data_IF_531465382003
#
_entry.id   IF_531465382003
#
_cell.length_a   1.000
_cell.length_b   1.000
_cell.length_c   1.000
_cell.angle_alpha   90.00
_cell.angle_beta   90.00
_cell.angle_gamma   90.00
#
_symmetry.space_group_name_H-M   'P 1'
#
loop_
_entity.id
_entity.type
_entity.pdbx_description
1 polymer ?
#
# COMPACT_ATOMS: atom_id res chain seq x y z
N UNK A 1 10.99 -34.13 54.37
CA UNK A 1 10.64 -33.01 54.06
C UNK A 1 9.53 -32.71 53.17
N UNK A 2 8.49 -31.43 53.71
CA UNK A 2 7.19 -31.38 53.73
C UNK A 2 7.00 -30.96 52.00
N UNK A 3 6.28 -31.11 51.34
CA UNK A 3 6.34 -30.61 50.27
C UNK A 3 5.03 -29.47 49.73
N UNK A 4 5.94 -28.28 49.45
CA UNK A 4 5.21 -27.17 49.24
C UNK A 4 4.05 -26.92 48.79
N UNK A 5 2.94 -26.45 49.34
CA UNK A 5 1.18 -26.39 48.60
C UNK A 5 1.33 -25.46 46.93
N UNK A 6 0.98 -25.49 46.40
CA UNK A 6 0.98 -24.46 45.11
C UNK A 6 0.52 -23.03 45.41
N UNK A 7 -0.46 -23.01 46.56
CA UNK A 7 -0.67 -21.74 46.87
C UNK A 7 0.25 -21.27 47.94
N UNK A 8 1.02 -21.73 48.73
CA UNK A 8 1.98 -20.97 49.20
C UNK A 8 3.05 -20.95 48.59
N UNK A 9 3.47 -21.47 47.52
CA UNK A 9 4.59 -20.87 46.35
C UNK A 9 4.11 -19.49 46.02
N UNK A 10 2.99 -19.18 45.89
CA UNK A 10 2.55 -18.30 44.97
C UNK A 10 1.99 -17.43 45.73
N UNK A 11 1.87 -17.29 47.44
CA UNK A 11 1.97 -16.35 48.48
C UNK A 11 3.34 -15.73 48.46
N UNK A 12 4.46 -16.91 48.21
CA UNK A 12 6.10 -16.60 48.54
C UNK A 12 6.63 -15.85 47.30
N UNK A 13 5.89 -16.19 46.26
CA UNK A 13 6.60 -15.51 44.77
C UNK A 13 5.96 -13.88 44.81
N UNK A 14 4.59 -13.75 45.23
CA UNK A 14 3.79 -12.28 45.33
C UNK A 14 4.54 -11.86 46.29
N UNK A 15 5.03 -11.85 47.40
CA UNK A 15 5.61 -11.43 48.47
C UNK A 15 7.01 -10.91 47.74
N UNK A 16 7.70 -11.79 47.33
CA UNK A 16 8.80 -11.70 46.82
C UNK A 16 9.26 -10.00 45.90
N UNK A 17 8.48 -10.65 44.62
CA UNK A 17 8.26 -9.17 43.86
C UNK A 17 8.10 -7.93 44.38
N UNK A 18 7.10 -7.55 45.65
CA UNK A 18 6.73 -6.52 46.06
C UNK A 18 8.07 -6.10 46.99
N UNK A 19 8.34 -7.13 47.65
CA UNK A 19 10.21 -6.59 48.48
C UNK A 19 11.25 -6.12 47.45
N UNK A 20 11.47 -6.79 46.14
CA UNK A 20 12.51 -6.12 44.97
C UNK A 20 12.01 -4.66 44.35
N UNK A 21 11.14 -4.45 45.10
CA UNK A 21 10.83 -3.00 44.33
C UNK A 21 9.79 -3.02 43.14
N UNK A 22 9.69 -4.17 42.60
CA UNK A 22 8.84 -4.44 41.45
C UNK A 22 7.47 -4.32 42.34
N UNK A 23 6.64 -3.13 42.03
CA UNK A 23 5.13 -2.94 42.26
C UNK A 23 4.14 -4.32 41.16
N UNK A 24 3.20 -4.53 41.40
CA UNK A 24 2.35 -5.09 40.95
C UNK A 24 1.92 -4.66 39.55
N UNK A 25 1.35 -2.69 39.91
CA UNK A 25 1.00 -2.19 39.33
C UNK A 25 1.63 -1.51 37.97
N UNK A 26 3.33 -1.75 38.19
CA UNK A 26 3.96 -1.58 37.09
C UNK A 26 4.17 -2.48 36.36
N UNK A 27 3.61 -3.66 36.80
CA UNK A 27 4.29 -4.73 35.83
C UNK A 27 2.93 -5.38 34.71
N UNK A 28 1.71 -4.91 35.50
CA UNK A 28 0.55 -4.78 34.82
C UNK A 28 0.30 -3.48 34.02
N UNK A 29 0.89 -2.67 34.10
CA UNK A 29 0.86 -1.24 33.21
C UNK A 29 2.14 -1.42 32.00
N UNK A 30 3.22 -2.70 32.17
CA UNK A 30 3.73 -2.85 31.48
C UNK A 30 3.56 -3.92 30.44
N UNK A 31 2.83 -4.35 30.73
CA UNK A 31 2.24 -5.87 30.48
C UNK A 31 0.75 -5.14 29.62
N UNK A 32 -0.06 -4.24 29.30
CA UNK A 32 -1.08 -3.60 29.13
C UNK A 32 -0.17 -2.50 27.58
N UNK A 33 0.49 -2.01 28.04
CA UNK A 33 1.16 -1.78 26.97
C UNK A 33 2.25 -2.33 25.79
N UNK A 34 2.72 -3.55 26.54
CA UNK A 34 2.90 -4.38 25.46
C UNK A 34 1.77 -4.96 24.98
N UNK A 35 0.90 -5.16 25.59
CA UNK A 35 -0.64 -5.69 24.63
C UNK A 35 -0.97 -5.04 23.40
N UNK A 36 -1.03 -3.35 24.41
CA UNK A 36 -1.61 -2.69 23.02
C UNK A 36 -0.64 -2.03 22.01
N UNK A 37 0.73 -2.20 21.91
CA UNK A 37 1.62 -2.44 21.22
C UNK A 37 1.73 -3.66 20.34
N UNK A 38 1.42 -4.55 20.54
CA UNK A 38 1.08 -6.15 19.70
C UNK A 38 -0.07 -6.18 19.38
N UNK A 39 -0.95 -5.45 19.96
CA UNK A 39 -2.30 -5.32 19.50
C UNK A 39 -2.43 -4.55 18.07
N UNK A 40 -1.80 -3.58 18.11
CA UNK A 40 -1.81 -2.57 16.71
C UNK A 40 -1.27 -3.15 15.76
N UNK A 41 -2.61 -3.12 14.55
CA UNK A 41 -1.74 -3.51 13.62
C UNK A 41 -0.59 -2.85 13.23
N UNK A 42 0.10 -3.75 12.69
CA UNK A 42 1.71 -3.08 12.41
C UNK A 42 1.13 -2.65 10.74
N UNK A 43 1.23 -1.23 10.69
CA UNK A 43 0.83 -0.68 9.39
C UNK A 43 1.03 -1.65 7.79
N UNK A 44 0.52 -1.83 6.92
CA UNK A 44 0.28 -2.77 5.83
C UNK A 44 0.52 -1.56 4.94
N UNK A 45 1.35 -2.44 3.52
CA UNK A 45 2.08 -1.80 2.96
C UNK A 45 1.55 -2.18 1.26
N UNK A 46 0.50 -1.57 0.68
CA UNK A 46 0.01 -1.29 -0.22
C UNK A 46 0.45 -0.88 -1.78
N UNK A 47 0.94 -1.63 -3.13
CA UNK A 47 1.25 -0.74 -3.89
C UNK A 47 0.29 -1.35 -5.11
N UNK A 48 0.43 0.05 -6.16
CA UNK A 48 -0.08 -0.61 -7.15
C UNK A 48 0.59 0.38 -8.08
N UNK A 49 1.41 -1.06 -9.29
CA UNK A 49 2.81 -0.16 -10.27
C UNK A 49 1.55 -0.60 -11.46
N UNK A 50 1.60 0.34 -12.57
CA UNK A 50 1.11 0.28 -13.62
C UNK A 50 2.28 0.64 -14.66
N UNK A 51 2.44 -0.73 -15.93
CA UNK A 51 3.62 -0.27 -17.01
C UNK A 51 3.29 -0.32 -17.82
N UNK A 52 3.13 0.19 -18.95
CA UNK A 52 2.68 0.38 -20.47
C UNK A 52 3.79 0.75 -21.32
N UNK A 53 3.99 -0.71 -22.26
CA UNK A 53 4.92 -0.29 -23.57
C UNK A 53 3.95 -0.57 -24.95
N UNK A 54 2.75 -1.42 -24.64
CA UNK A 54 2.28 -1.39 -25.79
C UNK A 54 0.89 -0.33 -25.72
N UNK A 55 0.64 0.60 -27.10
CA UNK A 55 -0.07 1.12 -27.19
C UNK A 55 -0.60 0.74 -28.56
N UNK A 56 -1.77 1.06 -28.51
CA UNK A 56 -2.74 0.45 -30.06
C UNK A 56 -2.12 1.86 -30.94
N UNK A 57 -1.87 0.84 -32.09
CA UNK A 57 -1.17 1.55 -33.53
C UNK A 57 -2.44 2.80 -34.20
N UNK A 58 -1.82 4.14 -33.59
CA UNK A 58 -2.53 5.40 -33.81
C UNK A 58 -0.94 6.67 -34.19
N UNK A 59 -1.21 7.46 -34.80
CA UNK A 59 -0.42 8.82 -34.69
C UNK A 59 -0.60 9.06 -33.57
N UNK A 60 -0.84 9.41 -32.84
CA UNK A 60 -1.17 9.75 -31.42
C UNK A 60 -0.15 9.04 -30.04
N UNK A 61 0.15 8.03 -30.47
CA UNK A 61 1.00 7.57 -28.96
C UNK A 61 2.03 6.28 -30.07
N UNK A 62 3.27 6.19 -29.52
CA UNK A 62 3.95 5.29 -29.68
C UNK A 62 4.11 4.00 -28.92
N UNK A 63 4.58 3.02 -29.14
CA UNK A 63 5.44 1.89 -28.25
C UNK A 63 5.98 2.63 -27.48
N UNK A 64 6.23 2.06 -26.32
CA UNK A 64 7.79 2.35 -25.65
C UNK A 64 8.63 1.48 -25.21
N UNK A 65 8.78 1.34 -24.61
CA UNK A 65 9.97 0.03 -24.43
C UNK A 65 10.60 -0.09 -22.50
N UNK A 66 10.80 0.80 -22.31
CA UNK A 66 11.06 1.16 -20.59
C UNK A 66 10.35 0.65 -19.42
N UNK A 67 8.89 0.83 -19.95
CA UNK A 67 7.87 0.63 -18.62
C UNK A 67 8.05 -0.16 -18.00
N UNK A 68 7.61 -1.86 -18.24
CA UNK A 68 7.37 -2.35 -18.03
C UNK A 68 9.02 -3.38 -17.37
N UNK A 69 10.09 -2.38 -17.46
CA UNK A 69 11.80 -2.65 -16.88
C UNK A 69 11.21 -1.54 -15.73
N UNK A 70 10.77 -0.42 -15.42
CA UNK A 70 10.20 0.25 -14.38
C UNK A 70 9.55 -0.07 -13.44
N UNK A 71 8.55 -0.82 -13.81
CA UNK A 71 7.73 -1.38 -12.85
C UNK A 71 8.38 -2.74 -12.02
N UNK A 72 9.09 -3.19 -12.96
CA UNK A 72 9.64 -4.47 -12.63
C UNK A 72 10.62 -4.26 -11.16
N UNK A 73 11.73 -3.37 -11.46
CA UNK A 73 12.75 -2.45 -10.57
C UNK A 73 11.88 -1.94 -9.52
N UNK A 74 10.74 -1.02 -9.67
CA UNK A 74 9.67 -0.67 -8.44
C UNK A 74 9.54 -1.82 -7.78
N UNK A 75 9.28 -2.97 -8.03
CA UNK A 75 8.61 -3.95 -7.56
C UNK A 75 9.57 -4.58 -6.41
N UNK A 76 11.23 -4.84 -7.46
CA UNK A 76 11.83 -4.84 -6.72
C UNK A 76 12.66 -4.43 -5.29
N UNK A 77 12.07 -2.89 -5.87
CA UNK A 77 12.60 -1.74 -4.71
C UNK A 77 12.00 -1.78 -3.62
N UNK A 78 10.67 -1.81 -3.84
CA UNK A 78 9.52 -1.85 -2.75
C UNK A 78 9.61 -3.50 -1.55
N UNK A 79 9.65 -4.49 -2.60
CA UNK A 79 10.11 -5.87 -1.66
C UNK A 79 11.34 -5.34 -0.91
N UNK A 80 12.15 -5.53 -1.31
CA UNK A 80 13.99 -5.87 -1.03
C UNK A 80 13.92 -4.36 -0.03
N UNK A 81 14.06 -3.32 0.03
CA UNK A 81 14.36 -2.39 0.33
C UNK A 81 13.19 -1.77 1.98
N UNK A 82 11.93 -1.78 1.31
CA UNK A 82 10.93 -1.32 1.57
C UNK A 82 10.33 -2.09 2.77
N UNK A 83 10.39 -3.38 2.42
CA UNK A 83 9.68 -4.51 3.22
C UNK A 83 7.81 -4.65 2.69
N UNK A 84 7.62 -4.56 1.41
CA UNK A 84 6.28 -4.84 1.09
C UNK A 84 6.05 -5.89 0.88
N UNK A 85 4.86 -6.57 1.66
CA UNK A 85 4.64 -7.88 1.15
C UNK A 85 4.49 -8.12 -0.36
N UNK A 86 4.75 -9.23 -1.26
CA UNK A 86 4.43 -9.51 -2.52
C UNK A 86 3.11 -9.26 -2.81
N UNK A 87 2.17 -10.38 -2.29
CA UNK A 87 1.16 -10.40 -2.28
C UNK A 87 0.11 -8.94 -2.22
N UNK A 88 0.84 -8.05 -1.74
CA UNK A 88 0.52 -6.65 -1.81
C UNK A 88 0.65 -5.77 -2.31
N UNK A 89 1.41 -6.11 -3.85
CA UNK A 89 1.51 -5.43 -4.70
C UNK A 89 0.79 -5.80 -5.72
N UNK A 90 -0.02 -4.89 -6.52
CA UNK A 90 -0.39 -5.32 -8.04
C UNK A 90 -0.19 -4.59 -9.08
N UNK A 91 0.63 -5.39 -9.94
CA UNK A 91 0.82 -4.79 -10.96
C UNK A 91 0.25 -5.24 -12.38
N UNK A 92 -0.01 -3.89 -13.48
CA UNK A 92 -0.68 -3.81 -14.33
C UNK A 92 0.07 -3.36 -15.45
N UNK A 93 0.07 -4.29 -16.44
CA UNK A 93 1.41 -4.29 -17.65
C UNK A 93 0.20 -4.47 -18.64
N UNK A 94 0.53 -3.17 -19.84
CA UNK A 94 0.03 -3.65 -21.49
C UNK A 94 -1.41 -3.05 -21.35
N UNK A 95 -1.87 -4.52 -21.83
CA UNK A 95 -3.91 -4.48 -22.04
C UNK A 95 -4.39 -5.09 -20.73
N UNK A 96 -3.36 -5.21 -20.09
CA UNK A 96 -4.18 -5.50 -18.41
C UNK A 96 -4.38 -3.31 -18.08
N UNK A 97 -3.82 -2.50 -18.24
CA UNK A 97 -3.30 -1.35 -17.74
C UNK A 97 -4.94 -0.79 -18.91
N UNK A 98 -5.77 -0.96 -18.84
CA UNK A 98 -6.87 -0.45 -19.55
C UNK A 98 -7.35 0.69 -18.69
N UNK A 99 -8.22 1.39 -19.30
CA UNK A 99 -8.86 2.26 -18.39
C UNK A 99 -9.82 1.99 -17.12
N UNK A 100 -10.45 0.48 -17.54
CA UNK A 100 -11.34 0.01 -16.99
C UNK A 100 -9.64 -0.85 -15.58
N UNK A 101 -8.97 -1.44 -16.31
CA UNK A 101 -8.40 -2.61 -15.31
C UNK A 101 -7.90 -1.48 -14.21
N UNK A 102 -7.26 0.01 -14.58
CA UNK A 102 -6.28 0.85 -13.23
C UNK A 102 -7.46 1.52 -12.48
N UNK A 103 -8.98 1.43 -13.38
CA UNK A 103 -10.06 1.97 -12.55
C UNK A 103 -10.61 1.07 -11.15
N UNK A 104 -10.56 -0.33 -11.89
CA UNK A 104 -10.81 -1.46 -10.44
C UNK A 104 -9.86 -1.94 -9.61
N UNK A 105 -8.42 -1.53 -9.99
CA UNK A 105 -7.11 -1.75 -9.01
C UNK A 105 -7.05 -0.79 -8.03
N UNK A 106 -7.34 0.42 -8.61
CA UNK A 106 -7.24 1.65 -7.61
C UNK A 106 -8.51 1.28 -6.50
N UNK A 107 -9.64 0.71 -6.91
CA UNK A 107 -11.02 0.73 -5.90
C UNK A 107 -10.79 -0.30 -4.92
N UNK A 108 -10.33 -2.01 -5.69
CA UNK A 108 -9.99 -3.03 -5.31
C UNK A 108 -8.99 -3.44 -4.63
N UNK A 109 -8.10 -2.77 -5.00
CA UNK A 109 -6.71 -2.73 -4.60
C UNK A 109 -6.13 -1.97 -3.15
N UNK A 110 -6.49 -0.88 -3.52
CA UNK A 110 -5.92 0.75 -2.55
C UNK A 110 -7.22 1.08 -1.75
N UNK A 111 -7.90 1.88 -2.61
CA UNK A 111 -9.39 1.97 -1.96
C UNK A 111 -9.95 1.36 -0.60
N UNK A 112 -10.27 -0.07 -1.53
CA UNK A 112 -10.97 -1.10 -0.04
C UNK A 112 -10.65 -1.66 0.71
N UNK A 113 -8.81 -1.69 0.50
CA UNK A 113 -7.97 -2.72 1.56
C UNK A 113 -7.40 -1.59 2.31
N UNK A 114 -6.69 -0.66 2.32
CA UNK A 114 -6.60 0.81 2.72
C UNK A 114 -6.80 0.86 4.37
N UNK A 115 -6.02 1.23 5.34
CA UNK A 115 -6.72 1.52 6.38
C UNK A 115 -6.01 2.57 6.88
N UNK A 116 -6.42 3.09 7.97
CA UNK A 116 -5.89 4.66 8.34
C UNK A 116 -4.47 3.85 9.14
N UNK A 117 -3.02 4.44 8.48
CA UNK A 117 -1.58 4.32 9.29
C UNK A 117 -1.09 3.26 8.26
N UNK A 118 -1.60 2.77 6.63
CA UNK A 118 -0.99 2.06 5.85
C UNK A 118 -0.28 2.88 4.85
N UNK A 119 0.14 2.40 4.24
CA UNK A 119 1.07 3.26 3.29
C UNK A 119 0.95 2.66 2.25
N UNK A 120 0.39 3.35 1.43
CA UNK A 120 0.00 3.07 -0.12
C UNK A 120 0.95 4.17 -1.31
N UNK A 121 1.30 3.14 -2.45
CA UNK A 121 2.36 3.55 -3.27
C UNK A 121 1.49 3.40 -4.43
N UNK A 122 1.46 4.88 -5.41
CA UNK A 122 1.23 4.20 -7.09
C UNK A 122 2.02 4.51 -7.45
N UNK A 123 2.76 4.11 -8.31
CA UNK A 123 3.74 3.79 -9.80
C UNK A 123 3.02 3.87 -11.07
N UNK A 124 2.93 4.89 -11.76
CA UNK A 124 2.65 4.87 -13.33
C UNK A 124 4.02 5.04 -14.12
N UNK A 125 3.65 4.13 -14.87
CA UNK A 125 5.02 4.39 -16.43
C UNK A 125 4.74 3.74 -17.65
N UNK A 126 4.46 5.60 -18.22
CA UNK A 126 3.63 5.13 -20.13
C UNK A 126 3.76 6.67 -20.28
N UNK A 127 2.81 6.72 -21.72
CA UNK A 127 2.68 7.74 -21.95
C UNK A 127 0.94 8.92 -20.56
N UNK A 128 1.68 10.03 -21.53
CA UNK A 128 0.94 11.28 -20.28
C UNK A 128 0.03 12.12 -21.31
N UNK A 129 -0.79 12.41 -21.23
CA UNK A 129 -1.57 13.69 -22.48
C UNK A 129 -1.85 14.83 -21.49
N UNK A 130 -2.79 15.32 -22.08
CA UNK A 130 -3.38 16.86 -21.62
C UNK A 130 -4.99 16.64 -22.06
N UNK A 131 -6.04 16.96 -21.33
CA UNK A 131 -7.40 17.05 -21.69
C UNK A 131 -7.79 18.20 -21.32
N UNK A 132 -9.25 18.87 -21.98
CA UNK A 132 -9.75 19.88 -21.25
C UNK A 132 -10.73 19.65 -20.70
N UNK A 133 -10.61 20.31 -19.25
CA UNK A 133 -11.45 20.43 -18.32
C UNK A 133 -12.33 21.93 -18.45
N UNK A 134 -13.35 20.68 -18.64
CA UNK A 134 -14.90 22.35 -18.22
C UNK A 134 -14.69 22.95 -17.12
N UNK A 135 -14.57 22.21 -15.84
CA UNK A 135 -14.57 22.93 -14.93
C UNK A 135 -12.73 22.81 -14.08
N UNK A 136 -12.28 23.84 -14.46
CA UNK A 136 -10.57 23.82 -14.01
C UNK A 136 -10.70 24.51 -12.66
N UNK A 137 -9.48 23.71 -12.27
CA UNK A 137 -8.95 24.05 -10.71
C UNK A 137 -8.61 25.37 -10.45
N UNK A 138 -7.47 25.85 -12.03
CA UNK A 138 -6.84 27.07 -12.10
C UNK A 138 -8.10 27.36 -13.47
N UNK A 139 -8.46 28.51 -12.67
CA UNK A 139 -9.37 29.50 -14.00
C UNK A 139 -9.14 30.02 -15.28
N UNK A 140 -7.09 30.14 -15.13
CA UNK A 140 -6.18 30.65 -16.15
C UNK A 140 -5.72 29.22 -16.60
N UNK A 141 -5.75 27.96 -16.47
CA UNK A 141 -5.52 27.01 -17.01
C UNK A 141 -6.56 25.80 -17.48
N UNK A 142 -7.06 25.41 -18.39
CA UNK A 142 -8.22 24.55 -19.30
C UNK A 142 -7.48 23.16 -18.69
N UNK A 143 -6.60 22.81 -18.62
CA UNK A 143 -6.00 21.78 -19.30
C UNK A 143 -5.57 20.49 -18.32
N UNK A 144 -6.47 19.56 -17.66
CA UNK A 144 -5.78 18.30 -17.18
C UNK A 144 -4.86 17.27 -17.56
N UNK A 145 -3.68 17.32 -16.63
CA UNK A 145 -2.90 15.75 -17.25
C UNK A 145 -3.76 14.85 -17.01
N UNK A 146 -2.97 13.99 -17.86
CA UNK A 146 -3.66 12.59 -17.86
C UNK A 146 -2.92 11.21 -17.58
N UNK A 147 -2.98 9.91 -17.05
CA UNK A 147 -2.48 8.89 -17.45
C UNK A 147 -2.90 8.40 -19.12
N UNK A 148 -2.34 7.60 -19.83
CA UNK A 148 -2.97 7.18 -21.27
C UNK A 148 -3.06 5.62 -21.03
N UNK A 149 -4.22 5.05 -20.81
CA UNK A 149 -4.71 3.68 -20.51
C UNK A 149 -3.90 2.95 -21.80
N UNK A 150 -3.41 2.06 -21.65
CA UNK A 150 -3.68 0.96 -23.04
C UNK A 150 -4.38 0.54 -23.64
N UNK A 151 -5.73 1.42 -23.78
CA UNK A 151 -6.66 0.87 -24.73
C UNK A 151 -7.37 2.52 -25.34
N UNK A 152 -6.18 3.47 -25.04
CA UNK A 152 -6.85 4.86 -25.88
C UNK A 152 -6.42 4.87 -27.32
N UNK A 153 -7.19 4.91 -27.85
CA UNK A 153 -7.62 4.61 -29.34
C UNK A 153 -7.17 6.07 -29.55
N UNK A 154 -7.18 7.07 -28.87
CA UNK A 154 -7.49 8.29 -29.41
C UNK A 154 -8.71 8.72 -29.47
N UNK A 155 -9.54 9.74 -29.79
CA UNK A 155 -10.74 10.73 -29.89
C UNK A 155 -11.44 10.00 -30.78
N UNK A 156 -11.31 8.86 -31.64
CA UNK A 156 -12.43 8.41 -32.33
C UNK A 156 -13.57 7.56 -31.60
N UNK A 157 -13.70 7.50 -30.68
CA UNK A 157 -14.14 6.69 -29.88
C UNK A 157 -15.92 7.66 -28.74
N UNK A 158 -15.72 9.03 -28.97
CA UNK A 158 -16.65 9.97 -28.82
C UNK A 158 -17.43 10.23 -29.85
N UNK A 159 -17.83 9.57 -30.26
CA UNK A 159 -19.72 9.80 -30.76
C UNK A 159 -20.76 9.18 -30.19
#
# INVERSE_FOLDING_TARGET
MSPIKRRQFLQFAGSALATIGFSQLDIIRQGDRYGKIMAQDTPRKLALLVGINDYPKSDRFRNLYGCLNDVELQQQLLIHRFGFNKNDILTLTNTQASRQGILDAFNEHLVKQSKPGDVVVFHFSGHGSEVFDPNPIDPNYKLNSTFVPADDYGMLDRQ
#
